data_IF_578039510864
#
_entry.id   IF_578039510864
#
_cell.length_a   1.000
_cell.length_b   1.000
_cell.length_c   1.000
_cell.angle_alpha   90.00
_cell.angle_beta   90.00
_cell.angle_gamma   90.00
#
_symmetry.space_group_name_H-M   'P 1'
#
loop_
_entity.id
_entity.type
_entity.pdbx_description
1 polymer ?
#
# COMPACT_ATOMS: atom_id res chain seq x y z
N UNK A 1 8.24 -35.21 -24.05
CA UNK A 1 8.86 -34.37 -23.01
C UNK A 1 8.18 -33.83 -21.93
N UNK A 2 8.56 -34.30 -20.56
CA UNK A 2 7.83 -33.70 -19.78
C UNK A 2 8.25 -32.39 -19.00
N UNK A 3 6.98 -31.79 -18.75
CA UNK A 3 7.34 -30.06 -18.79
C UNK A 3 8.45 -29.77 -17.55
N UNK A 4 9.64 -29.10 -17.46
CA UNK A 4 10.50 -29.30 -16.13
C UNK A 4 9.92 -28.26 -15.21
N UNK A 5 9.18 -27.54 -15.35
CA UNK A 5 8.23 -26.87 -14.21
C UNK A 5 6.75 -26.92 -13.79
N UNK A 6 6.39 -27.39 -14.67
CA UNK A 6 4.75 -27.08 -14.70
C UNK A 6 4.07 -28.76 -15.07
N UNK A 7 4.93 -29.56 -14.56
CA UNK A 7 4.57 -30.76 -14.61
C UNK A 7 3.61 -31.28 -13.51
N UNK A 8 2.45 -31.41 -13.76
CA UNK A 8 1.53 -31.66 -12.35
C UNK A 8 1.80 -32.84 -11.77
N UNK A 9 2.73 -32.69 -10.56
CA UNK A 9 2.86 -33.57 -9.83
C UNK A 9 1.76 -33.65 -8.27
N UNK A 10 1.15 -35.30 -8.46
CA UNK A 10 0.18 -34.95 -7.06
C UNK A 10 0.52 -34.70 -5.51
N UNK A 11 0.90 -34.09 -5.06
CA UNK A 11 1.55 -33.43 -3.92
C UNK A 11 0.52 -32.90 -3.31
N UNK A 12 0.53 -33.73 -1.80
CA UNK A 12 -0.60 -32.51 -0.77
C UNK A 12 0.12 -31.85 -0.16
N UNK A 13 1.63 -31.51 0.20
CA UNK A 13 2.33 -30.98 1.10
C UNK A 13 3.24 -29.60 0.07
N UNK A 14 3.43 -29.70 -1.07
CA UNK A 14 4.50 -28.85 -1.49
C UNK A 14 3.64 -28.47 -2.71
N UNK A 15 2.71 -28.48 -3.15
CA UNK A 15 1.29 -28.06 -4.10
C UNK A 15 1.08 -26.67 -4.15
N UNK A 16 1.64 -25.71 -4.45
CA UNK A 16 0.93 -24.56 -4.65
C UNK A 16 0.09 -23.88 -5.48
N UNK A 17 -1.18 -23.25 -4.72
CA UNK A 17 -2.22 -23.14 -5.63
C UNK A 17 -1.81 -21.69 -6.87
N UNK A 18 -1.72 -21.96 -8.49
CA UNK A 18 -1.12 -20.23 -9.25
C UNK A 18 -2.36 -20.76 -10.25
N UNK A 19 -1.95 -19.53 -11.02
CA UNK A 19 -2.84 -19.22 -11.80
C UNK A 19 -4.31 -19.26 -11.44
N UNK A 20 -5.68 -19.86 -12.00
CA UNK A 20 -7.30 -19.68 -12.15
C UNK A 20 -7.30 -20.04 -10.33
N UNK A 21 -5.99 -20.27 -9.64
CA UNK A 21 -6.83 -21.16 -8.35
C UNK A 21 -5.78 -19.59 -7.01
N UNK A 22 -4.83 -18.65 -7.97
CA UNK A 22 -4.13 -17.78 -7.10
C UNK A 22 -5.14 -16.47 -7.50
N UNK A 23 -5.14 -15.79 -5.73
CA UNK A 23 -5.31 -14.53 -5.78
C UNK A 23 -4.64 -13.44 -6.18
N UNK A 24 -4.98 -12.26 -6.16
CA UNK A 24 -3.76 -10.89 -6.63
C UNK A 24 -3.67 -11.13 -5.44
N UNK A 25 -3.80 -10.81 -4.29
CA UNK A 25 -2.98 -10.42 -3.01
C UNK A 25 -2.16 -11.46 -2.96
N UNK A 26 -1.84 -12.77 -3.66
CA UNK A 26 -0.89 -13.75 -3.46
C UNK A 26 0.77 -13.32 -4.08
N UNK A 27 0.24 -12.64 -5.12
CA UNK A 27 1.48 -11.41 -5.88
C UNK A 27 2.18 -10.87 -4.85
N UNK A 28 1.19 -9.71 -3.99
CA UNK A 28 1.41 -8.97 -3.43
C UNK A 28 2.09 -9.32 -2.32
N UNK A 29 1.56 -10.06 -1.21
CA UNK A 29 2.24 -10.90 -0.34
C UNK A 29 3.47 -11.79 -0.47
N UNK A 30 3.57 -12.27 -1.81
CA UNK A 30 4.49 -13.23 -2.03
C UNK A 30 5.97 -12.29 -2.49
N UNK A 31 5.58 -11.41 -3.28
CA UNK A 31 6.90 -10.51 -3.65
C UNK A 31 7.46 -9.52 -2.76
N UNK A 32 6.91 -9.41 -1.64
CA UNK A 32 7.14 -8.83 -0.11
C UNK A 32 7.99 -9.60 0.68
N UNK A 33 7.33 -10.67 0.76
CA UNK A 33 7.61 -11.94 1.90
C UNK A 33 8.81 -12.49 1.02
N UNK A 34 9.10 -12.72 0.09
CA UNK A 34 10.11 -12.95 -0.64
C UNK A 34 11.47 -12.23 -1.06
N UNK A 35 11.08 -10.96 -0.87
CA UNK A 35 12.28 -9.77 -0.82
C UNK A 35 12.76 -9.68 1.58
N UNK A 36 11.88 -10.07 1.74
CA UNK A 36 12.56 -10.29 2.98
C UNK A 36 13.10 -11.25 3.89
N UNK A 37 12.60 -12.42 3.16
CA UNK A 37 13.06 -13.91 3.12
C UNK A 37 14.57 -13.77 2.61
N UNK A 38 14.70 -13.89 1.89
CA UNK A 38 15.86 -13.47 0.90
C UNK A 38 16.77 -12.56 1.59
N UNK A 39 16.38 -11.45 1.97
CA UNK A 39 17.10 -10.35 3.09
C UNK A 39 17.37 -11.34 4.31
N UNK A 40 17.11 -11.45 5.26
CA UNK A 40 16.78 -12.63 6.10
C UNK A 40 17.51 -13.89 5.70
N UNK A 41 17.58 -14.60 5.08
CA UNK A 41 18.43 -15.38 5.10
C UNK A 41 20.22 -15.23 4.52
N UNK A 42 20.10 -14.24 3.62
CA UNK A 42 21.55 -13.84 3.55
C UNK A 42 22.10 -13.36 5.08
N UNK A 43 21.49 -12.83 5.41
CA UNK A 43 21.89 -11.95 6.62
C UNK A 43 22.08 -12.86 8.14
N UNK A 44 21.07 -13.57 8.18
CA UNK A 44 21.35 -14.32 9.38
C UNK A 44 21.73 -16.08 9.20
N UNK A 45 22.12 -17.07 8.13
CA UNK A 45 22.65 -17.62 7.70
C UNK A 45 23.84 -17.24 6.79
N UNK A 46 24.31 -16.03 7.43
CA UNK A 46 25.73 -15.43 6.96
C UNK A 46 25.95 -15.87 5.38
N UNK A 47 25.45 -15.62 4.47
CA UNK A 47 25.56 -15.67 3.25
C UNK A 47 26.42 -14.78 2.33
N UNK A 48 27.72 -14.70 2.79
CA UNK A 48 28.61 -13.67 2.20
C UNK A 48 28.95 -13.96 1.31
N UNK A 49 28.79 -15.00 0.15
CA UNK A 49 29.07 -15.32 -1.37
C UNK A 49 27.62 -14.98 -2.49
N UNK A 50 26.89 -14.62 -1.39
CA UNK A 50 25.41 -14.57 -1.77
C UNK A 50 25.17 -13.02 -1.80
N UNK A 51 25.84 -12.44 -0.78
CA UNK A 51 25.41 -11.09 -0.50
C UNK A 51 25.10 -10.20 -2.03
N UNK A 52 26.12 -9.88 -2.91
CA UNK A 52 26.36 -9.29 -4.19
C UNK A 52 25.45 -9.66 -4.61
N UNK A 53 25.42 -10.96 -4.92
CA UNK A 53 24.10 -11.45 -5.80
C UNK A 53 22.74 -11.05 -5.88
N UNK A 54 21.90 -10.85 -4.66
CA UNK A 54 20.71 -11.41 -3.93
C UNK A 54 20.66 -9.58 -3.60
N UNK A 55 21.55 -8.91 -3.83
CA UNK A 55 21.09 -7.38 -3.10
C UNK A 55 19.93 -7.25 -4.41
N UNK A 56 20.03 -7.26 -5.48
CA UNK A 56 19.43 -6.25 -6.87
C UNK A 56 17.73 -7.15 -6.59
N UNK A 57 17.79 -8.49 -6.92
CA UNK A 57 16.57 -9.45 -6.22
C UNK A 57 15.94 -9.20 -5.07
N UNK A 58 16.39 -8.75 -3.97
CA UNK A 58 15.83 -8.34 -2.70
C UNK A 58 15.08 -6.84 -3.05
N UNK A 59 15.71 -5.64 -3.41
CA UNK A 59 15.25 -4.51 -3.86
C UNK A 59 14.19 -4.32 -5.03
N UNK A 60 14.37 -5.62 -5.69
CA UNK A 60 13.39 -5.60 -7.17
C UNK A 60 12.18 -6.23 -6.59
N UNK A 61 12.43 -7.43 -5.75
CA UNK A 61 10.97 -7.84 -5.19
C UNK A 61 10.15 -6.72 -4.54
N UNK A 62 11.21 -6.06 -3.60
CA UNK A 62 10.67 -5.24 -2.58
C UNK A 62 9.76 -3.95 -3.62
N UNK A 63 10.34 -3.50 -4.24
CA UNK A 63 10.04 -2.50 -5.12
C UNK A 63 8.73 -2.77 -6.01
N UNK A 64 8.28 -4.40 -6.68
CA UNK A 64 7.63 -4.51 -7.25
C UNK A 64 6.31 -5.32 -6.28
N UNK A 65 6.74 -5.29 -4.83
CA UNK A 65 5.42 -5.57 -4.09
C UNK A 65 4.59 -3.95 -4.09
N UNK A 66 5.32 -3.01 -3.77
CA UNK A 66 4.92 -1.82 -3.75
C UNK A 66 3.96 -1.32 -4.91
N UNK A 67 4.24 -1.98 -6.19
CA UNK A 67 3.62 -1.52 -7.23
C UNK A 67 2.57 -1.99 -7.13
N UNK A 68 2.47 -3.11 -7.05
CA UNK A 68 1.40 -3.98 -7.22
C UNK A 68 0.45 -3.52 -6.17
N UNK A 69 0.77 -3.32 -4.33
CA UNK A 69 -0.48 -2.54 -3.52
C UNK A 69 -0.77 -1.68 -3.92
N UNK A 70 -0.04 -0.92 -4.56
CA UNK A 70 -0.43 0.43 -5.10
C UNK A 70 -1.20 0.49 -6.25
N UNK A 71 -1.64 -0.54 -7.42
CA UNK A 71 -2.76 -0.86 -8.28
C UNK A 71 -3.49 -1.24 -7.75
N UNK A 72 -3.06 -2.19 -6.65
CA UNK A 72 -4.46 -3.14 -5.71
C UNK A 72 -5.37 -1.90 -4.85
N UNK A 73 -4.66 -1.33 -4.67
CA UNK A 73 -5.53 -0.63 -3.67
C UNK A 73 -6.08 0.81 -4.89
N UNK A 74 -5.74 1.29 -5.97
CA UNK A 74 -6.38 2.12 -6.91
C UNK A 74 -7.67 0.99 -7.80
N UNK A 75 -7.11 -0.14 -8.18
CA UNK A 75 -8.04 -0.86 -8.69
C UNK A 75 -9.84 -1.00 -7.78
N UNK A 76 -9.15 -1.48 -6.31
CA UNK A 76 -10.32 -1.74 -5.16
C UNK A 76 -11.19 -0.36 -5.33
N UNK A 77 -10.59 0.92 -4.56
CA UNK A 77 -11.55 2.05 -4.49
C UNK A 77 -11.82 2.37 -5.81
N UNK A 78 -11.25 2.05 -7.12
CA UNK A 78 -12.64 2.64 -8.35
C UNK A 78 -13.37 1.62 -8.57
N UNK A 79 -12.77 0.55 -8.37
CA UNK A 79 -14.38 -0.76 -8.69
C UNK A 79 -15.66 -0.22 -7.83
N UNK A 80 -15.39 0.72 -6.69
CA UNK A 80 -16.82 0.98 -6.04
C UNK A 80 -17.15 2.92 -6.14
N UNK A 81 -16.38 3.43 -7.52
CA UNK A 81 -16.70 4.82 -8.01
C UNK A 81 -15.77 5.97 -6.86
N UNK A 82 -14.95 5.30 -5.98
CA UNK A 82 -14.28 6.31 -4.99
C UNK A 82 -13.07 7.09 -5.71
N UNK A 83 -12.32 6.62 -6.63
CA UNK A 83 -11.30 6.88 -7.47
C UNK A 83 -11.81 7.42 -8.89
N UNK A 84 -11.79 8.55 -9.43
CA UNK A 84 -12.88 9.17 -10.72
C UNK A 84 -12.34 8.21 -11.92
N UNK A 85 -11.60 7.67 -11.98
CA UNK A 85 -10.55 7.43 -13.64
C UNK A 85 -9.37 6.58 -13.14
N UNK A 86 -9.40 5.27 -13.82
CA UNK A 86 -8.37 4.61 -13.58
C UNK A 86 -7.17 5.39 -14.41
N UNK A 87 -6.18 4.71 -13.12
CA UNK A 87 -4.67 5.39 -13.60
C UNK A 87 -4.38 5.03 -14.90
N UNK A 88 -3.25 5.21 -15.59
CA UNK A 88 -2.68 5.30 -16.43
C UNK A 88 -1.74 3.41 -16.41
N UNK A 89 -1.83 2.03 -17.22
CA UNK A 89 -1.34 1.36 -17.06
C UNK A 89 0.32 1.02 -17.88
N UNK A 90 0.95 2.45 -16.55
CA UNK A 90 2.47 2.45 -16.59
C UNK A 90 3.00 1.76 -15.53
N UNK A 91 4.37 1.54 -15.51
CA UNK A 91 5.06 0.73 -14.14
C UNK A 91 5.12 2.06 -13.39
N UNK A 92 5.45 3.55 -13.17
CA UNK A 92 5.57 4.21 -12.79
C UNK A 92 5.00 4.34 -10.92
N UNK A 93 5.76 3.86 -10.29
CA UNK A 93 5.31 3.99 -8.99
C UNK A 93 4.98 4.90 -7.84
N UNK A 94 5.42 6.07 -8.35
CA UNK A 94 5.59 7.78 -8.06
C UNK A 94 3.88 8.16 -8.39
N UNK A 95 3.55 7.80 -10.24
CA UNK A 95 2.51 7.87 -10.89
C UNK A 95 1.21 7.52 -9.44
N UNK A 96 1.40 6.27 -9.55
CA UNK A 96 0.23 5.64 -8.70
C UNK A 96 0.27 6.17 -7.10
N UNK A 97 1.45 5.95 -6.63
CA UNK A 97 1.21 6.92 -5.34
C UNK A 97 0.50 8.37 -5.39
N UNK A 98 0.73 9.14 -6.14
CA UNK A 98 0.18 10.23 -6.37
C UNK A 98 -1.13 10.45 -6.85
N UNK A 99 -1.50 9.44 -7.56
CA UNK A 99 -2.94 9.30 -7.58
C UNK A 99 -3.87 9.17 -6.56
N UNK A 100 -3.57 7.80 -5.86
CA UNK A 100 -4.20 7.36 -4.47
C UNK A 100 -4.00 8.87 -3.28
N UNK A 101 -3.12 9.79 -3.24
CA UNK A 101 -2.62 11.11 -2.36
C UNK A 101 -3.56 11.95 -2.75
N UNK A 102 -3.72 12.12 -3.94
CA UNK A 102 -4.55 13.43 -4.66
C UNK A 102 -5.67 12.68 -4.84
N UNK A 103 -6.41 11.57 -4.48
CA UNK A 103 -7.20 10.86 -5.45
C UNK A 103 -9.02 11.18 -4.29
N UNK A 104 -8.94 11.93 -2.88
CA UNK A 104 -9.46 12.45 -2.01
C UNK A 104 -10.31 11.23 -1.49
N UNK A 105 -10.22 9.90 -1.42
CA UNK A 105 -10.22 8.86 -0.48
C UNK A 105 -11.49 9.29 1.03
N UNK A 106 -12.16 8.64 1.05
CA UNK A 106 -12.98 9.34 1.96
C UNK A 106 -12.40 8.24 3.34
N UNK A 107 -11.58 8.06 3.41
CA UNK A 107 -11.09 6.98 4.92
C UNK A 107 -9.60 8.23 5.26
N UNK A 108 -9.61 8.18 6.38
CA UNK A 108 -8.27 9.16 6.99
C UNK A 108 -7.50 8.11 7.43
N UNK A 109 -7.90 6.88 7.44
CA UNK A 109 -6.85 5.63 7.96
C UNK A 109 -5.91 5.39 6.62
N UNK A 110 -6.37 4.81 5.36
CA UNK A 110 -5.84 4.54 3.79
C UNK A 110 -4.99 6.24 3.63
N UNK A 111 -5.57 7.31 3.67
CA UNK A 111 -5.02 8.58 3.72
C UNK A 111 -3.65 8.81 4.80
N UNK A 112 -3.89 8.50 5.85
CA UNK A 112 -2.70 8.85 6.70
C UNK A 112 -1.48 7.24 6.36
N UNK A 113 -2.02 6.20 5.83
CA UNK A 113 -1.08 5.24 4.94
C UNK A 113 -0.62 5.17 3.72
N UNK A 114 -1.02 5.80 2.73
CA UNK A 114 -0.81 6.39 1.59
C UNK A 114 0.86 7.58 2.14
N UNK A 115 -0.14 8.50 3.05
CA UNK A 115 1.41 9.38 3.02
C UNK A 115 2.70 8.52 4.07
N UNK A 116 2.32 7.64 5.14
CA UNK A 116 3.19 6.64 5.66
C UNK A 116 4.31 5.77 4.49
N UNK A 117 3.59 6.00 3.53
CA UNK A 117 4.59 5.13 2.33
C UNK A 117 5.08 6.08 1.11
N UNK A 118 5.40 7.75 1.38
CA UNK A 118 6.05 8.51 0.69
C UNK A 118 7.56 7.90 0.51
N UNK A 119 7.89 7.76 2.10
CA UNK A 119 9.68 7.77 1.96
C UNK A 119 10.19 6.68 0.86
N UNK A 120 9.39 5.02 1.10
CA UNK A 120 9.41 4.29 0.36
C UNK A 120 9.35 4.69 -1.02
N UNK A 121 8.20 5.32 -1.51
CA UNK A 121 8.16 5.38 -2.90
C UNK A 121 8.88 6.69 -3.45
N UNK A 122 9.16 7.39 -2.44
CA UNK A 122 10.77 8.52 -3.10
C UNK A 122 11.72 7.79 -3.71
N UNK A 123 12.10 6.99 -2.39
CA UNK A 123 13.36 6.14 -2.78
C UNK A 123 13.99 5.65 -3.81
N UNK A 124 12.35 4.81 -3.70
CA UNK A 124 12.33 3.51 -4.85
C UNK A 124 12.60 3.76 -6.48
N UNK A 125 11.49 5.06 -6.18
CA UNK A 125 11.00 5.63 -7.75
C UNK A 125 12.35 6.57 -8.12
N UNK A 126 13.37 7.26 -7.11
CA UNK A 126 14.29 7.92 -7.31
C UNK A 126 15.32 6.84 -7.92
N UNK A 127 15.27 5.67 -7.90
CA UNK A 127 16.06 4.68 -8.13
C UNK A 127 15.93 3.27 -9.88
N UNK A 128 14.64 3.42 -10.10
CA UNK A 128 13.73 2.53 -10.24
C UNK A 128 12.26 3.04 -10.39
N UNK A 129 12.05 3.64 -11.16
CA UNK A 129 10.36 4.40 -11.36
C UNK A 129 9.85 3.50 -12.22
N UNK A 130 10.51 2.58 -13.12
CA UNK A 130 9.89 1.92 -14.34
C UNK A 130 10.20 0.52 -14.08
N UNK A 131 10.87 0.07 -13.46
CA UNK A 131 11.34 -1.16 -12.88
C UNK A 131 12.26 -2.11 -13.51
N UNK A 132 13.24 -1.12 -14.33
CA UNK A 132 14.33 -1.47 -15.31
C UNK A 132 15.36 -1.31 -14.77
N UNK A 133 16.06 -0.42 -14.09
CA UNK A 133 17.08 0.15 -13.04
C UNK A 133 17.44 -1.63 -12.45
N UNK A 134 16.63 -2.11 -11.60
CA UNK A 134 17.03 -2.93 -10.46
C UNK A 134 17.30 -4.17 -11.50
N UNK A 135 17.21 -4.22 -12.41
CA UNK A 135 16.74 -5.79 -13.72
C UNK A 135 17.35 -6.21 -14.41
N UNK A 136 18.52 -5.02 -14.70
CA UNK A 136 19.16 -4.86 -15.73
C UNK A 136 20.30 -4.22 -15.50
N UNK A 137 22.14 -4.85 -16.24
CA UNK A 137 23.08 -4.13 -16.04
C UNK A 137 23.18 -2.77 -16.52
N UNK A 138 22.72 -2.59 -17.55
CA UNK A 138 22.86 -1.43 -18.75
C UNK A 138 20.78 -1.26 -18.90
N UNK A 139 20.51 0.18 -18.90
CA UNK A 139 19.53 0.70 -19.40
C UNK A 139 19.81 0.11 -20.78
N UNK A 140 17.90 0.68 -21.56
CA UNK A 140 18.17 0.67 -23.04
C UNK A 140 18.80 1.48 -23.83
N UNK A 141 19.29 2.73 -22.99
CA UNK A 141 20.54 3.50 -23.74
C UNK A 141 21.90 3.06 -23.41
N UNK A 142 22.13 1.79 -22.77
CA UNK A 142 23.35 1.14 -23.06
C UNK A 142 24.18 2.21 -21.71
N UNK A 143 23.55 2.63 -20.55
CA UNK A 143 24.53 3.60 -19.51
C UNK A 143 24.45 2.12 -18.56
N UNK A 144 25.28 2.36 -18.03
CA UNK A 144 25.17 1.12 -16.49
C UNK A 144 24.49 2.15 -15.79
N UNK A 145 23.40 0.95 -15.11
CA UNK A 145 22.24 1.18 -14.22
C UNK A 145 22.86 1.29 -12.23
N UNK A 146 22.01 1.88 -11.87
CA UNK A 146 22.39 2.72 -10.70
C UNK A 146 24.20 3.07 -10.87
N UNK A 147 24.33 4.31 -11.43
CA UNK A 147 25.76 4.71 -12.04
C UNK A 147 26.11 5.33 -10.68
N UNK A 148 25.21 6.23 -10.18
CA UNK A 148 25.21 6.54 -8.86
C UNK A 148 25.43 5.98 -7.70
N UNK A 149 24.98 4.67 -7.18
CA UNK A 149 25.26 3.98 -6.49
C UNK A 149 26.14 2.50 -6.29
N UNK A 150 27.01 2.52 -5.48
CA UNK A 150 27.71 1.83 -5.48
C UNK A 150 28.13 0.80 -4.11
N UNK A 151 27.22 1.30 -3.22
CA UNK A 151 27.17 0.18 -2.13
C UNK A 151 25.53 0.01 -1.86
N UNK A 152 25.18 -0.79 -0.97
CA UNK A 152 24.06 -0.75 -0.23
C UNK A 152 24.32 -1.76 1.18
N UNK A 153 23.42 -1.58 1.95
CA UNK A 153 23.29 -1.98 3.15
C UNK A 153 22.37 -3.14 3.38
N UNK A 154 22.36 -4.50 3.42
CA UNK A 154 21.51 -5.21 3.86
C UNK A 154 20.81 -5.26 4.75
N UNK A 155 21.48 -5.16 6.69
CA UNK A 155 20.61 -4.78 7.26
C UNK A 155 19.89 -3.82 7.18
N UNK A 156 19.73 -2.68 6.74
CA UNK A 156 19.28 -1.60 6.57
C UNK A 156 18.21 -1.46 5.39
N UNK A 157 17.78 -2.61 4.68
CA UNK A 157 17.13 -2.55 2.92
C UNK A 157 16.20 -3.92 4.04
N UNK A 158 16.75 -4.62 5.26
CA UNK A 158 15.96 -5.57 5.34
C UNK A 158 14.67 -4.60 6.46
N UNK A 159 15.33 -4.41 7.86
CA UNK A 159 14.41 -3.03 8.17
C UNK A 159 13.48 -2.26 7.17
N UNK A 160 13.94 -1.83 6.03
CA UNK A 160 12.98 -1.17 5.34
C UNK A 160 12.13 -1.80 4.73
N UNK A 161 12.20 -2.79 4.40
CA UNK A 161 11.58 -4.39 3.76
C UNK A 161 10.27 -4.08 4.57
N UNK A 162 10.74 -4.70 6.31
CA UNK A 162 9.51 -4.93 7.15
C UNK A 162 8.80 -4.40 7.82
N UNK A 163 9.26 -2.80 7.89
CA UNK A 163 8.49 -1.44 7.67
C UNK A 163 7.63 -1.18 6.74
N UNK A 164 7.71 -1.03 5.41
CA UNK A 164 6.77 -1.16 4.36
C UNK A 164 6.44 -2.22 4.17
N UNK A 165 6.59 -3.34 4.60
CA UNK A 165 5.53 -4.34 4.31
C UNK A 165 4.37 -4.54 5.33
N UNK A 166 4.88 -4.65 6.46
CA UNK A 166 3.54 -3.84 7.49
C UNK A 166 2.53 -2.60 6.87
N UNK A 167 3.22 -1.52 6.15
CA UNK A 167 2.26 -0.78 5.89
C UNK A 167 1.26 -1.15 4.77
N UNK A 168 1.93 -1.72 4.02
CA UNK A 168 1.67 -2.44 2.86
C UNK A 168 0.21 -3.45 3.02
N UNK A 169 0.55 -4.52 4.06
CA UNK A 169 -0.67 -5.17 4.53
C UNK A 169 -1.65 -4.26 5.65
N UNK A 170 -1.43 -3.48 6.12
CA UNK A 170 -2.00 -2.52 6.76
C UNK A 170 -3.34 -1.50 5.80
N UNK A 171 -2.71 -1.71 4.97
CA UNK A 171 -3.04 -0.51 3.44
C UNK A 171 -4.70 -1.34 2.83
N UNK A 172 -3.45 -2.55 2.48
CA UNK A 172 -4.59 -3.95 1.28
C UNK A 172 -6.03 -4.26 2.30
N UNK A 173 -5.22 -4.25 4.08
CA UNK A 173 -7.12 -4.43 4.78
C UNK A 173 -7.91 -3.67 4.95
N UNK A 174 -7.31 -2.70 4.83
CA UNK A 174 -7.85 -1.47 5.22
C UNK A 174 -8.70 -0.81 4.27
N UNK A 175 -8.88 -0.79 2.89
CA UNK A 175 -8.95 -0.75 1.86
C UNK A 175 -9.77 -1.67 1.43
N UNK A 176 -9.93 -3.20 1.36
CA UNK A 176 -11.02 -4.38 1.65
C UNK A 176 -11.89 -4.23 2.81
N UNK A 177 -11.44 -3.81 3.79
CA UNK A 177 -12.71 -3.48 4.97
C UNK A 177 -13.64 -2.06 4.68
N UNK A 178 -12.84 -1.15 4.01
CA UNK A 178 -13.65 0.53 3.71
C UNK A 178 -14.69 -0.06 2.42
N UNK A 179 -14.13 -0.89 1.55
CA UNK A 179 -15.15 -1.82 0.28
C UNK A 179 -16.54 -2.11 1.20
N UNK A 180 -15.95 -2.81 2.21
CA UNK A 180 -17.23 -3.56 2.82
C UNK A 180 -18.12 -2.77 3.22
N UNK A 181 -17.26 -1.40 4.41
CA UNK A 181 -18.30 -0.51 4.76
C UNK A 181 -18.98 0.13 3.61
N UNK A 182 -18.74 0.95 2.84
CA UNK A 182 -19.24 1.16 1.22
C UNK A 182 -21.07 0.37 0.88
N UNK A 183 -20.23 -1.48 1.34
CA UNK A 183 -21.65 -1.75 1.01
C UNK A 183 -22.78 -1.57 2.15
N UNK A 184 -22.39 -1.35 3.34
CA UNK A 184 -23.84 -0.85 4.14
C UNK A 184 -23.61 0.36 4.29
N UNK A 185 -23.77 1.28 3.25
CA UNK A 185 -24.29 2.48 3.17
C UNK A 185 -23.58 3.36 4.61
N UNK A 186 -23.24 3.17 4.98
CA UNK A 186 -22.75 3.83 6.67
C UNK A 186 -21.05 4.70 6.59
N UNK A 187 -21.61 5.76 5.11
CA UNK A 187 -20.16 6.47 4.81
C UNK A 187 -20.77 7.74 4.51
N UNK A 188 -19.83 8.60 4.42
CA UNK A 188 -19.90 10.05 3.52
C UNK A 188 -18.47 9.91 2.70
N UNK A 189 -18.40 11.08 1.74
CA UNK A 189 -17.91 11.11 0.74
C UNK A 189 -15.68 11.66 1.15
N UNK A 190 -16.16 11.53 2.79
CA UNK A 190 -15.00 12.23 3.46
C UNK A 190 -14.44 11.34 4.72
N UNK A 191 -15.76 10.35 5.03
CA UNK A 191 -15.32 9.70 6.08
C UNK A 191 -15.75 8.52 6.05
N UNK A 192 -15.22 7.50 6.61
CA UNK A 192 -15.40 5.89 6.70
C UNK A 192 -16.26 5.48 7.40
N UNK A 193 -17.17 5.09 7.65
CA UNK A 193 -17.88 4.18 9.24
C UNK A 193 -16.99 4.24 9.95
N UNK A 194 -15.60 4.04 10.05
CA UNK A 194 -14.72 4.03 11.25
C UNK A 194 -14.38 5.21 11.48
N UNK A 195 -14.10 6.57 10.41
CA UNK A 195 -14.17 7.90 10.93
C UNK A 195 -15.58 8.32 11.37
N UNK A 196 -16.86 7.97 11.18
CA UNK A 196 -17.66 8.34 11.67
C UNK A 196 -18.09 8.09 13.41
N UNK A 197 -17.48 6.54 13.19
CA UNK A 197 -17.34 6.07 14.88
C UNK A 197 -16.51 7.05 15.62
N UNK A 198 -15.61 7.39 15.50
CA UNK A 198 -14.27 8.39 16.06
C UNK A 198 -14.64 9.79 16.40
N UNK A 199 -15.82 10.29 14.82
CA UNK A 199 -16.24 11.69 14.74
C UNK A 199 -17.35 11.17 16.40
N UNK A 200 -18.17 10.48 16.38
CA UNK A 200 -19.13 10.46 17.76
C UNK A 200 -18.95 10.26 18.90
N UNK A 201 -17.61 9.51 19.07
CA UNK A 201 -16.96 9.55 20.06
C UNK A 201 -16.87 10.87 20.49
N UNK A 202 -15.82 11.69 19.55
CA UNK A 202 -15.05 13.33 19.72
C UNK A 202 -16.36 14.20 19.93
N UNK A 203 -17.72 14.15 19.46
CA UNK A 203 -18.55 15.01 19.72
C UNK A 203 -18.96 14.29 21.65
N UNK A 204 -18.94 13.50 21.80
CA UNK A 204 -20.00 12.84 23.11
C UNK A 204 -21.25 12.84 23.09
N UNK A 205 -22.02 12.65 23.85
CA UNK A 205 -23.87 12.69 24.08
C UNK A 205 -24.27 13.87 23.37
N UNK A 206 -24.79 13.27 22.49
CA UNK A 206 -26.29 14.25 21.83
C UNK A 206 -26.50 15.44 22.43
N UNK A 207 -26.92 14.92 24.25
CA UNK A 207 -27.55 16.03 24.61
C UNK A 207 -27.02 17.44 24.93
N UNK A 208 -25.03 17.18 24.59
CA UNK A 208 -24.33 18.06 25.08
C UNK A 208 -24.13 19.49 24.04
N UNK A 209 -24.90 18.76 23.04
CA UNK A 209 -24.01 19.38 21.61
C UNK A 209 -24.99 20.87 21.59
N UNK A 210 -25.48 21.06 22.43
CA UNK A 210 -26.15 22.86 22.65
C UNK A 210 -25.11 23.96 23.69
N UNK A 211 -24.18 22.78 24.21
CA UNK A 211 -23.46 23.61 25.12
C UNK A 211 -22.01 24.64 24.02
N UNK A 212 -21.25 25.44 24.87
CA UNK A 212 -20.17 26.04 24.66
C UNK A 212 -19.11 25.55 23.98
N UNK A 213 -19.29 24.11 24.49
CA UNK A 213 -17.96 22.63 24.72
C UNK A 213 -18.31 22.17 22.99
N UNK A 214 -19.24 22.50 23.23
CA UNK A 214 -19.52 21.07 20.94
C UNK A 214 -18.94 22.56 19.95
N UNK A 215 -18.81 23.76 19.78
CA UNK A 215 -18.04 24.35 19.27
C UNK A 215 -16.50 23.92 19.14
N UNK A 216 -15.91 24.28 19.94
CA UNK A 216 -14.27 23.08 20.51
C UNK A 216 -14.54 21.82 19.78
N UNK A 217 -15.23 21.08 20.21
CA UNK A 217 -15.37 19.68 19.75
C UNK A 217 -15.57 19.36 18.19
N UNK A 218 -16.23 20.28 17.77
CA UNK A 218 -16.65 20.69 16.00
C UNK A 218 -15.27 20.76 15.81
N UNK A 219 -14.93 21.83 16.13
CA UNK A 219 -13.37 22.28 15.25
C UNK A 219 -12.28 21.40 15.42
N UNK A 220 -12.19 20.78 16.46
CA UNK A 220 -11.01 19.27 16.31
C UNK A 220 -11.50 18.87 15.34
N UNK A 221 -12.48 17.95 15.26
CA UNK A 221 -12.95 17.11 14.43
C UNK A 221 -13.00 17.59 12.87
N UNK A 222 -13.70 18.86 12.56
CA UNK A 222 -12.85 19.67 11.75
C UNK A 222 -11.61 19.33 11.13
N UNK A 223 -10.52 19.40 11.66
CA UNK A 223 -8.99 20.11 11.78
C UNK A 223 -8.55 18.25 11.65
N UNK A 224 -9.08 18.06 12.32
CA UNK A 224 -8.45 16.23 12.45
C UNK A 224 -9.14 15.70 10.82
N UNK A 225 -10.09 15.58 10.54
CA UNK A 225 -10.60 15.03 9.43
C UNK A 225 -10.63 15.42 8.16
N UNK A 226 -9.98 16.88 8.14
CA UNK A 226 -10.53 17.78 7.17
C UNK A 226 -11.55 18.00 6.46
N UNK A 227 -12.47 18.12 6.85
CA UNK A 227 -13.64 18.37 7.11
C UNK A 227 -14.52 20.51 6.77
N UNK A 228 -15.15 20.05 6.14
CA UNK A 228 -15.82 21.50 5.85
C UNK A 228 -16.71 21.88 6.97
N UNK A 229 -17.46 23.03 7.36
CA UNK A 229 -18.70 22.78 8.75
C UNK A 229 -19.74 22.08 7.25
N UNK A 230 -19.72 22.14 6.13
CA UNK A 230 -21.20 21.71 5.54
C UNK A 230 -20.89 19.92 5.42
N UNK A 231 -19.33 19.86 5.61
CA UNK A 231 -19.46 18.05 5.10
C UNK A 231 -19.16 17.80 6.53
N UNK A 232 -18.91 18.90 7.95
CA UNK A 232 -19.16 18.08 9.02
C UNK A 232 -20.45 17.73 9.34
N UNK A 233 -21.46 18.70 8.70
CA UNK A 233 -22.87 18.44 9.23
C UNK A 233 -23.63 17.28 8.14
N UNK A 234 -23.02 16.67 7.05
CA UNK A 234 -23.44 15.19 6.26
C UNK A 234 -22.76 14.04 7.65
N UNK A 235 -21.55 14.34 7.66
CA UNK A 235 -20.70 13.03 8.54
C UNK A 235 -21.82 13.12 10.22
N UNK A 236 -22.71 13.93 10.64
CA UNK A 236 -23.10 14.20 11.53
C UNK A 236 -24.38 13.81 11.52
N UNK A 237 -25.12 14.21 10.08
CA UNK A 237 -26.45 13.71 9.87
C UNK A 237 -26.46 12.08 9.72
N UNK A 238 -25.37 11.55 9.27
CA UNK A 238 -25.22 9.63 8.99
C UNK A 238 -24.50 8.90 10.43
N UNK A 239 -24.39 9.64 11.69
CA UNK A 239 -24.35 9.25 13.02
C UNK A 239 -25.86 8.98 13.48
N UNK A 240 -26.45 10.11 13.46
CA UNK A 240 -27.84 10.16 13.84
C UNK A 240 -28.39 8.82 13.12
#
# INVERSE_FOLDING_TARGET
MKDPFFEVIFDGEWNACVGSQGAEENYIDGYIEAAFELASAVIDKRLYASRDTLAMPILYNGRHALELSLKFAINRLHSIGLLGALHKLDHDILSHWKHLRDGNVGDATIRQLVADLEPFVQSLASIDDDGQELRYAKTQEGKKSLERIAVVNLPHIRSSLKAMGELLTRLKYRVEDFLDECRTGTYTGECSRRDLRVIAEMLGDHATWREESFTQKKEAVCAQFGLSSKKFSKAVDKIR
#
